data_IF_740761003318
#
_entry.id   IF_740761003318
#
_cell.length_a   1.000
_cell.length_b   1.000
_cell.length_c   1.000
_cell.angle_alpha   90.00
_cell.angle_beta   90.00
_cell.angle_gamma   90.00
#
_symmetry.space_group_name_H-M   'P 1'
#
loop_
_entity.id
_entity.type
_entity.pdbx_description
1 polymer ?
#
# COMPACT_ATOMS: atom_id res chain seq x y z
N UNK A 1 8.37 -10.92 10.86
CA UNK A 1 8.71 -12.58 10.24
C UNK A 1 9.67 -12.29 8.99
N UNK A 2 9.28 -11.35 7.34
CA UNK A 2 10.39 -11.08 6.57
C UNK A 2 11.43 -10.38 6.47
N UNK A 3 11.56 -9.85 7.13
CA UNK A 3 13.19 -8.79 7.86
C UNK A 3 13.57 -9.73 8.68
N UNK A 4 13.11 -10.63 9.33
CA UNK A 4 14.01 -11.22 10.62
C UNK A 4 14.36 -12.50 9.78
N UNK A 5 13.64 -13.04 8.22
CA UNK A 5 14.28 -14.41 7.10
C UNK A 5 15.17 -13.85 6.63
N UNK A 6 15.05 -12.12 6.25
CA UNK A 6 16.19 -12.08 5.15
C UNK A 6 17.75 -11.87 6.14
N UNK A 7 17.65 -11.24 7.12
CA UNK A 7 18.46 -11.07 7.56
C UNK A 7 19.31 -12.39 8.33
N UNK A 8 18.63 -13.40 8.81
CA UNK A 8 19.24 -14.31 8.71
C UNK A 8 20.00 -15.04 7.80
N UNK A 9 19.74 -14.86 6.72
CA UNK A 9 20.19 -15.12 5.17
C UNK A 9 21.12 -14.21 4.76
N UNK A 10 21.44 -13.37 5.08
CA UNK A 10 22.09 -11.91 5.08
C UNK A 10 22.44 -11.68 2.98
N UNK A 11 20.43 -11.52 3.32
CA UNK A 11 19.71 -10.95 2.38
C UNK A 11 19.35 -9.31 2.44
N UNK A 12 18.92 -8.34 1.66
CA UNK A 12 18.41 -7.11 2.21
C UNK A 12 17.26 -7.16 2.13
N UNK A 13 16.19 -6.94 2.44
CA UNK A 13 14.83 -6.26 2.53
C UNK A 13 14.60 -4.84 2.38
N UNK A 14 14.18 -4.51 1.43
CA UNK A 14 13.11 -3.80 0.85
C UNK A 14 12.05 -4.02 0.74
N UNK A 15 10.93 -2.49 1.83
CA UNK A 15 9.33 -2.64 2.02
C UNK A 15 8.86 -1.63 1.31
N UNK A 16 8.06 -1.75 0.52
CA UNK A 16 7.14 -0.86 -0.42
C UNK A 16 6.37 -0.81 0.89
N UNK A 17 6.35 0.70 1.56
CA UNK A 17 5.32 1.09 2.41
C UNK A 17 4.43 2.44 2.32
N UNK A 18 4.49 2.71 0.77
CA UNK A 18 3.48 3.50 -0.18
C UNK A 18 1.73 3.48 0.02
N UNK A 19 1.86 2.19 0.42
CA UNK A 19 0.12 2.23 0.70
C UNK A 19 -0.11 1.91 2.11
N UNK A 20 1.05 2.06 3.11
CA UNK A 20 0.82 1.83 5.14
C UNK A 20 1.14 3.51 5.39
N UNK A 21 1.83 4.13 4.65
CA UNK A 21 2.32 5.13 5.79
C UNK A 21 0.87 6.61 5.26
N UNK A 22 0.83 7.12 6.40
CA UNK A 22 -0.22 7.64 7.11
C UNK A 22 -1.89 7.04 7.11
N UNK A 23 -1.96 5.26 7.14
CA UNK A 23 -2.46 4.84 7.58
C UNK A 23 -2.30 4.18 9.15
N UNK A 24 -1.21 3.42 8.89
CA UNK A 24 -0.71 2.75 10.12
C UNK A 24 0.54 3.39 10.22
N UNK A 25 0.67 3.28 11.73
CA UNK A 25 2.03 4.05 12.77
C UNK A 25 3.04 2.77 11.79
N UNK A 26 4.17 3.63 11.31
CA UNK A 26 5.34 3.16 10.72
C UNK A 26 6.60 3.86 11.24
N UNK A 27 7.45 2.78 11.96
CA UNK A 27 8.72 3.35 12.10
C UNK A 27 9.74 2.33 11.50
N UNK A 28 10.57 3.03 10.88
CA UNK A 28 11.79 2.74 10.06
C UNK A 28 12.47 2.02 10.44
N UNK A 29 13.39 1.74 11.46
CA UNK A 29 14.16 1.65 12.65
C UNK A 29 13.56 0.78 12.96
N UNK A 30 11.94 0.61 13.65
CA UNK A 30 11.71 -0.22 14.64
C UNK A 30 11.50 -1.86 13.68
N UNK A 31 11.19 -1.58 11.93
CA UNK A 31 10.99 -2.32 11.18
C UNK A 31 12.05 -3.49 10.89
N UNK A 32 13.44 -2.77 11.10
CA UNK A 32 14.57 -3.33 10.76
C UNK A 32 15.12 -3.57 9.39
N UNK A 33 14.00 -3.06 8.27
CA UNK A 33 14.50 -3.12 7.27
C UNK A 33 16.04 -2.18 7.01
N UNK A 34 16.40 -3.07 5.26
CA UNK A 34 17.02 -2.36 4.55
C UNK A 34 16.66 -1.02 4.02
N UNK A 35 15.83 -1.06 3.32
CA UNK A 35 15.39 0.38 2.30
C UNK A 35 13.78 0.11 2.61
N UNK A 36 13.61 1.45 2.47
CA UNK A 36 11.65 1.33 2.86
C UNK A 36 11.76 2.83 1.58
N UNK A 37 10.50 2.33 0.57
CA UNK A 37 9.91 3.57 -0.55
C UNK A 37 8.46 3.83 0.22
N UNK A 38 7.70 5.25 0.15
CA UNK A 38 7.66 5.86 0.44
C UNK A 38 6.62 6.78 -0.43
N UNK A 39 5.55 6.92 -0.53
CA UNK A 39 5.21 7.92 -1.70
C UNK A 39 3.95 9.05 -0.85
N UNK A 40 4.11 10.48 -1.74
CA UNK A 40 3.52 11.46 -0.77
C UNK A 40 1.82 11.67 -1.61
N UNK A 41 1.58 11.19 -2.78
CA UNK A 41 0.14 11.34 -3.40
C UNK A 41 -0.47 10.20 -2.65
N UNK A 42 0.15 9.07 -1.85
CA UNK A 42 -1.03 8.19 -1.67
C UNK A 42 -1.64 8.99 0.30
N UNK A 43 -1.06 9.63 0.10
CA UNK A 43 -0.97 10.54 1.84
C UNK A 43 -1.78 11.80 1.53
N UNK A 44 -2.54 12.09 0.72
CA UNK A 44 -2.65 13.42 0.17
C UNK A 44 -1.50 14.58 0.09
N UNK A 45 -0.27 14.47 -0.36
CA UNK A 45 0.70 15.24 -0.70
C UNK A 45 0.34 15.15 -2.31
N UNK A 46 1.59 16.24 -3.11
CA UNK A 46 1.86 16.40 -4.50
C UNK A 46 1.99 15.02 -4.91
N UNK A 47 1.28 14.83 -6.52
CA UNK A 47 2.06 13.73 -7.06
C UNK A 47 3.76 13.84 -7.69
N UNK A 48 4.03 12.80 -7.71
CA UNK A 48 5.51 13.04 -8.84
C UNK A 48 6.58 12.83 -7.52
N UNK A 49 6.32 12.71 -6.39
CA UNK A 49 7.12 12.46 -5.13
C UNK A 49 7.25 11.89 -4.36
N UNK A 50 8.36 10.95 -3.83
CA UNK A 50 8.17 10.29 -2.81
C UNK A 50 9.76 10.02 -1.79
N UNK A 51 9.80 8.88 -0.93
CA UNK A 51 11.37 9.01 -0.04
C UNK A 51 11.38 7.59 -0.25
N UNK A 52 13.13 7.63 -0.57
CA UNK A 52 13.53 5.84 -0.23
C UNK A 52 14.20 6.16 1.11
N UNK A 53 13.87 5.51 1.84
CA UNK A 53 14.52 5.52 3.10
C UNK A 53 15.53 4.12 3.39
N UNK A 54 17.23 4.56 3.70
CA UNK A 54 18.00 3.83 3.35
C UNK A 54 18.59 3.21 4.97
N UNK A 55 18.92 2.65 5.17
CA UNK A 55 19.61 1.43 6.59
C UNK A 55 20.52 2.45 6.42
N UNK A 56 21.41 3.23 8.18
CA UNK A 56 22.80 3.45 7.93
C UNK A 56 23.62 2.73 7.71
N UNK A 57 24.33 2.76 6.64
CA UNK A 57 26.00 2.62 6.40
C UNK A 57 25.36 1.72 4.85
N UNK A 58 24.04 1.37 4.76
CA UNK A 58 24.37 0.67 3.12
C UNK A 58 24.74 1.64 1.89
N UNK A 59 24.93 1.16 1.15
CA UNK A 59 25.58 1.73 0.14
C UNK A 59 24.72 1.11 -1.02
N UNK A 60 24.15 2.46 -1.79
CA UNK A 60 23.71 2.08 -3.38
C UNK A 60 24.11 2.75 -3.89
N UNK A 61 24.27 2.20 -5.00
CA UNK A 61 24.84 2.94 -6.07
C UNK A 61 23.90 3.56 -7.07
N UNK A 62 24.03 4.97 -7.52
CA UNK A 62 23.10 5.78 -8.23
C UNK A 62 22.37 5.08 -9.53
N UNK A 63 21.26 5.03 -9.52
CA UNK A 63 20.65 4.76 -10.41
C UNK A 63 20.85 6.01 -11.96
N UNK A 64 20.77 7.46 -11.32
CA UNK A 64 20.97 8.49 -11.98
C UNK A 64 22.48 9.15 -11.43
N UNK A 65 22.96 9.06 -12.48
CA UNK A 65 24.08 9.66 -12.43
C UNK A 65 24.22 10.92 -12.66
N UNK A 66 25.52 12.08 -12.02
CA UNK A 66 26.26 13.32 -13.23
C UNK A 66 26.14 14.80 -11.79
N UNK A 67 25.32 13.92 -10.63
CA UNK A 67 25.73 15.49 -9.46
C UNK A 67 25.96 14.88 -7.89
N UNK A 68 26.06 15.73 -6.94
CA UNK A 68 26.67 15.00 -5.62
C UNK A 68 24.96 14.80 -4.88
N UNK A 69 23.89 15.52 -5.56
CA UNK A 69 22.48 15.64 -4.72
C UNK A 69 22.70 14.11 -4.10
N UNK A 70 21.18 14.48 -2.81
CA UNK A 70 21.26 13.33 -2.53
C UNK A 70 22.35 12.54 -1.52
N UNK A 71 23.19 13.14 -1.51
CA UNK A 71 24.75 12.51 -1.11
C UNK A 71 25.22 11.45 -2.35
N UNK A 72 25.21 12.01 -2.99
CA UNK A 72 25.79 11.14 -4.69
C UNK A 72 24.85 9.95 -4.59
N UNK A 73 23.42 9.57 -4.46
CA UNK A 73 22.59 8.40 -4.40
C UNK A 73 21.80 9.05 -5.55
N UNK A 74 21.69 10.45 -6.07
CA UNK A 74 20.93 10.51 -7.05
C UNK A 74 21.27 12.20 -7.58
N UNK A 75 21.15 12.10 -8.86
CA UNK A 75 22.03 13.29 -9.59
C UNK A 75 20.53 14.06 -9.81
N UNK A 76 20.85 15.45 -10.49
CA UNK A 76 19.62 16.44 -10.71
C UNK A 76 19.22 16.94 -9.55
N UNK A 77 18.47 18.19 -10.12
CA UNK A 77 17.80 19.42 -9.13
C UNK A 77 16.66 18.81 -8.06
N UNK A 78 16.98 19.06 -6.76
CA UNK A 78 15.86 18.55 -5.93
C UNK A 78 14.30 19.02 -5.95
N UNK A 79 13.58 18.71 -6.12
CA UNK A 79 12.03 19.07 -6.12
C UNK A 79 11.75 19.57 -4.79
N UNK A 80 12.20 20.39 -4.44
CA UNK A 80 11.90 21.41 -3.26
C UNK A 80 10.64 21.89 -2.45
N UNK A 81 9.86 22.05 -3.60
CA UNK A 81 8.21 22.70 -3.23
C UNK A 81 7.72 21.36 -3.31
N UNK A 82 7.83 20.00 -4.11
CA UNK A 82 7.02 18.97 -4.03
C UNK A 82 7.53 18.19 -2.24
N UNK A 83 8.91 18.51 -2.23
CA UNK A 83 9.24 17.90 -0.91
C UNK A 83 8.53 18.53 0.61
N UNK A 84 8.44 19.77 0.41
CA UNK A 84 7.48 20.36 1.38
C UNK A 84 6.44 20.31 1.63
N UNK A 85 5.33 20.10 0.32
CA UNK A 85 4.62 19.49 0.24
C UNK A 85 4.10 17.75 0.66
N UNK A 86 5.18 17.20 0.40
CA UNK A 86 5.25 15.82 0.94
C UNK A 86 5.44 15.79 2.55
N UNK A 87 6.19 17.02 3.35
CA UNK A 87 6.36 16.91 4.74
C UNK A 87 5.34 17.48 5.13
N UNK A 88 4.10 18.15 4.83
CA UNK A 88 3.43 18.57 5.06
C UNK A 88 1.78 18.20 5.50
N UNK A 89 2.08 16.50 3.91
CA UNK A 89 0.74 16.05 4.16
C UNK A 89 1.15 14.60 5.50
N UNK A 90 2.50 14.63 5.66
CA UNK A 90 2.51 13.49 6.23
C UNK A 90 2.88 13.99 7.91
N UNK A 91 3.15 15.13 8.07
CA UNK A 91 2.77 15.71 9.29
C UNK A 91 1.24 16.01 9.85
N UNK A 92 0.65 16.30 8.48
CA UNK A 92 -1.11 16.43 9.42
C UNK A 92 -1.83 14.83 9.18
N UNK A 93 -1.35 13.83 8.12
CA UNK A 93 -1.48 12.37 8.51
C UNK A 93 -1.58 11.81 9.42
N UNK A 94 -0.05 12.31 10.11
CA UNK A 94 0.27 11.67 11.40
C UNK A 94 -0.34 12.34 12.23
N UNK A 95 -0.54 13.36 12.58
CA UNK A 95 -1.55 14.39 13.71
C UNK A 95 -3.07 13.05 13.87
N UNK A 96 -3.59 12.99 13.05
CA UNK A 96 -4.72 11.92 13.06
C UNK A 96 -4.53 10.79 12.44
N UNK A 97 -3.49 9.97 12.71
CA UNK A 97 -3.42 8.97 12.40
C UNK A 97 -4.31 7.73 13.00
N UNK A 98 -4.50 7.88 14.98
CA UNK A 98 -5.28 7.00 15.39
C UNK A 98 -6.77 6.94 15.23
N UNK A 99 -7.39 8.58 14.97
CA UNK A 99 -8.46 7.99 14.55
C UNK A 99 -9.12 7.90 13.53
N UNK A 100 -7.90 7.94 12.36
CA UNK A 100 -8.37 7.51 10.93
C UNK A 100 -8.50 6.34 10.85
N UNK A 101 -7.17 5.47 11.33
CA UNK A 101 -6.94 4.11 11.09
C UNK A 101 -8.67 3.49 12.35
N UNK A 102 -8.54 4.27 13.33
CA UNK A 102 -9.79 3.36 14.16
C UNK A 102 -10.84 3.51 13.30
N UNK A 103 -11.27 5.05 12.65
CA UNK A 103 -12.33 4.76 11.64
C UNK A 103 -12.17 3.90 10.39
N UNK A 104 -10.90 3.82 9.92
CA UNK A 104 -11.24 2.67 9.00
C UNK A 104 -11.74 1.92 8.90
N UNK A 105 -10.58 1.13 10.50
CA UNK A 105 -11.25 -0.18 10.95
C UNK A 105 -12.97 -0.39 10.84
N UNK A 106 -13.09 0.28 11.45
CA UNK A 106 -14.52 0.24 11.76
C UNK A 106 -15.52 -0.16 10.76
N UNK A 107 -15.24 0.98 9.72
CA UNK A 107 -15.60 0.58 8.08
C UNK A 107 -15.72 -0.84 7.51
N UNK A 108 -14.42 -0.97 7.48
CA UNK A 108 -13.65 -2.36 7.01
C UNK A 108 -14.25 -3.56 8.01
N UNK A 109 -14.18 -3.50 9.18
CA UNK A 109 -14.70 -4.65 10.14
C UNK A 109 -16.70 -4.74 9.96
N UNK A 110 -16.87 -3.75 9.19
CA UNK A 110 -18.09 -3.47 9.05
C UNK A 110 -18.70 -4.76 7.33
N UNK A 111 -17.44 -4.54 6.52
CA UNK A 111 -17.73 -4.88 4.98
C UNK A 111 -17.05 -6.77 5.75
N UNK A 112 -16.18 -6.46 6.02
CA UNK A 112 -15.89 -8.08 6.95
C UNK A 112 -17.09 -8.68 7.38
N UNK A 113 -17.90 -8.33 8.48
CA UNK A 113 -18.90 -8.80 8.93
C UNK A 113 -20.05 -9.39 7.84
N UNK A 114 -20.33 -8.33 6.65
CA UNK A 114 -21.09 -8.79 5.69
C UNK A 114 -20.65 -10.10 5.17
N UNK A 115 -19.23 -9.41 4.39
CA UNK A 115 -18.98 -10.99 3.77
C UNK A 115 -18.65 -12.25 4.50
N UNK A 116 -18.59 -12.35 5.76
CA UNK A 116 -18.96 -13.81 6.38
C UNK A 116 -20.32 -13.72 6.59
N UNK A 117 -21.17 -13.11 6.55
CA UNK A 117 -22.88 -13.72 6.72
C UNK A 117 -23.10 -14.00 4.85
N UNK A 118 -22.47 -13.52 3.99
CA UNK A 118 -22.84 -13.78 2.71
C UNK A 118 -22.36 -14.60 1.93
N UNK A 119 -23.23 -15.78 1.62
CA UNK A 119 -22.82 -16.77 1.01
C UNK A 119 -22.54 -16.53 -0.10
N UNK A 120 -21.30 -17.51 -0.60
CA UNK A 120 -20.32 -17.25 -2.03
C UNK A 120 -19.33 -15.97 -1.83
N UNK A 121 -19.52 -15.24 -0.59
CA UNK A 121 -18.64 -14.33 -0.84
C UNK A 121 -17.13 -14.73 0.60
N UNK A 122 -15.98 -14.55 0.36
CA UNK A 122 -14.84 -14.60 1.25
C UNK A 122 -14.06 -13.09 1.61
N UNK A 123 -13.60 -13.07 2.98
CA UNK A 123 -12.18 -12.27 3.06
C UNK A 123 -10.95 -13.15 2.43
N UNK A 124 -10.18 -12.35 2.03
CA UNK A 124 -8.55 -12.58 1.24
C UNK A 124 -8.13 -11.96 2.64
N UNK A 125 -7.03 -12.48 2.69
CA UNK A 125 -6.00 -11.99 3.80
C UNK A 125 -6.66 -12.30 5.38
N UNK A 126 -5.27 -11.99 5.78
CA UNK A 126 -5.53 -11.97 7.67
C UNK A 126 -7.08 -11.15 7.94
N UNK A 127 -7.48 -11.73 9.09
CA UNK A 127 -9.28 -10.50 8.78
C UNK A 127 -8.45 -9.78 10.24
N UNK A 128 -7.38 -10.15 11.01
CA UNK A 128 -6.85 -9.17 12.00
C UNK A 128 -5.85 -8.67 11.76
N UNK A 129 -4.71 -9.07 11.33
CA UNK A 129 -3.03 -8.24 10.99
C UNK A 129 -3.64 -7.81 10.09
N UNK A 130 -4.24 -6.72 9.54
CA UNK A 130 -4.20 -5.92 8.41
C UNK A 130 -4.16 -4.75 8.28
N UNK A 131 -3.75 -3.93 7.01
CA UNK A 131 -3.69 -2.46 7.10
C UNK A 131 -5.53 -2.03 7.17
N UNK A 132 -5.94 -0.98 8.41
CA UNK A 132 -6.85 -0.92 8.71
C UNK A 132 -7.83 -0.61 7.49
N UNK A 133 -7.24 0.20 6.34
CA UNK A 133 -8.47 1.03 5.50
C UNK A 133 -8.55 0.09 4.17
N UNK A 134 -7.98 -1.64 4.04
CA UNK A 134 -7.45 -2.46 3.38
C UNK A 134 -8.44 -3.35 3.42
N UNK A 135 -9.92 -4.20 2.65
CA UNK A 135 -10.32 -5.37 2.45
C UNK A 135 -10.33 -5.53 1.17
N UNK A 136 -9.63 -7.34 1.26
CA UNK A 136 -9.89 -7.75 -0.42
C UNK A 136 -11.14 -8.99 -0.31
N UNK A 137 -11.89 -9.17 -1.06
CA UNK A 137 -13.03 -10.15 -1.18
C UNK A 137 -12.63 -10.69 -2.38
N UNK A 138 -13.30 -11.97 -2.00
CA UNK A 138 -13.15 -13.01 -3.06
C UNK A 138 -15.07 -13.25 -3.32
N UNK A 139 -14.93 -13.95 -4.86
CA UNK A 139 -16.76 -14.17 -5.09
C UNK A 139 -16.18 -15.51 -5.31
N UNK A 140 -17.38 -16.78 -5.04
CA UNK A 140 -17.62 -17.66 -5.72
C UNK A 140 -18.08 -17.83 -7.28
N UNK A 141 -19.17 -17.15 -7.17
CA UNK A 141 -20.05 -17.19 -8.62
C UNK A 141 -20.16 -16.27 -9.17
N UNK A 142 -19.58 -15.18 -8.94
CA UNK A 142 -19.47 -13.72 -9.31
C UNK A 142 -18.48 -12.98 -10.20
N UNK A 143 -18.42 -13.08 -11.46
CA UNK A 143 -17.06 -12.04 -12.10
C UNK A 143 -17.32 -10.35 -11.68
N UNK A 144 -16.17 -9.76 -11.20
CA UNK A 144 -16.18 -8.85 -9.96
C UNK A 144 -16.34 -7.63 -11.60
N UNK A 145 -16.09 -7.57 -12.60
CA UNK A 145 -16.40 -6.63 -14.00
C UNK A 145 -18.22 -5.99 -13.64
N UNK A 146 -19.26 -6.86 -13.78
CA UNK A 146 -20.37 -6.04 -13.62
C UNK A 146 -20.46 -5.87 -12.09
N UNK A 147 -20.28 -6.49 -10.87
CA UNK A 147 -20.13 -5.62 -9.45
C UNK A 147 -19.65 -4.37 -9.70
N UNK A 148 -18.50 -4.30 -10.14
CA UNK A 148 -17.45 -2.76 -10.40
C UNK A 148 -18.40 -1.80 -10.85
N UNK A 149 -18.82 -2.31 -11.86
CA UNK A 149 -20.15 -1.19 -12.50
C UNK A 149 -21.03 -0.68 -11.98
N UNK A 150 -21.56 -1.94 -11.44
CA UNK A 150 -23.05 -1.11 -10.54
C UNK A 150 -22.42 -0.69 -9.53
N UNK A 151 -21.31 -0.59 -8.81
CA UNK A 151 -20.95 0.12 -8.02
C UNK A 151 -20.64 1.24 -8.05
N UNK A 152 -20.07 1.33 -9.52
CA UNK A 152 -19.57 2.80 -9.61
C UNK A 152 -20.99 3.82 -10.48
N UNK A 153 -21.57 3.16 -10.72
CA UNK A 153 -23.13 3.20 -11.01
C UNK A 153 -23.35 4.09 -9.76
N UNK A 154 -23.91 3.27 -8.89
CA UNK A 154 -23.74 3.90 -7.33
C UNK A 154 -22.87 5.18 -6.74
N UNK A 155 -22.57 5.47 -7.15
CA UNK A 155 -21.27 6.35 -6.91
C UNK A 155 -20.25 5.68 -6.27
N UNK A 156 -19.80 4.33 -6.08
CA UNK A 156 -18.90 3.57 -5.04
C UNK A 156 -17.68 2.83 -5.87
N UNK A 157 -16.65 3.56 -5.75
CA UNK A 157 -15.25 3.52 -6.46
C UNK A 157 -14.95 2.35 -5.59
N UNK A 158 -14.37 1.33 -6.20
CA UNK A 158 -13.72 -0.03 -5.88
C UNK A 158 -12.98 -0.29 -6.91
N UNK A 159 -12.15 -1.08 -6.49
CA UNK A 159 -11.00 -1.82 -7.59
C UNK A 159 -11.32 -3.38 -7.84
N UNK A 160 -10.48 -3.90 -8.79
CA UNK A 160 -10.23 -5.43 -8.67
C UNK A 160 -9.36 -5.84 -7.71
N UNK A 161 -9.24 -7.16 -7.55
CA UNK A 161 -7.85 -7.26 -6.44
C UNK A 161 -6.24 -7.07 -6.52
N UNK A 162 -6.42 -6.80 -8.11
CA UNK A 162 -4.58 -6.24 -8.83
C UNK A 162 -5.17 -5.12 -9.50
N UNK A 163 -4.76 -3.97 -7.95
CA UNK A 163 -5.35 -2.31 -8.41
C UNK A 163 -4.09 -1.81 -9.03
N UNK A 164 -2.34 -2.90 -8.79
CA UNK A 164 -1.49 -2.22 -9.57
C UNK A 164 -1.09 -2.77 -11.05
N UNK A 165 -2.29 -3.66 -11.35
CA UNK A 165 -2.07 -4.28 -12.58
C UNK A 165 -2.90 -3.00 -13.59
N UNK A 166 -2.63 -1.93 -13.96
CA UNK A 166 -3.13 -0.82 -14.91
C UNK A 166 -3.33 -1.49 -16.81
N UNK A 167 -4.75 -2.01 -16.87
CA UNK A 167 -4.38 -2.50 -18.15
C UNK A 167 -4.55 -3.85 -18.45
N UNK A 168 -4.00 -4.67 -17.75
CA UNK A 168 -3.26 -6.23 -18.13
C UNK A 168 -4.17 -6.97 -17.65
N UNK A 169 -4.82 -8.07 -18.05
CA UNK A 169 -5.61 -9.10 -17.93
C UNK A 169 -4.61 -9.94 -16.97
N UNK A 170 -3.58 -9.61 -16.73
CA UNK A 170 -2.40 -10.62 -16.02
C UNK A 170 -3.04 -10.65 -14.58
N UNK A 171 -2.86 -11.99 -13.64
CA UNK A 171 -3.27 -12.43 -12.95
C UNK A 171 -2.30 -11.60 -11.12
N UNK A 172 -3.27 -11.37 -10.78
CA UNK A 172 -2.04 -10.74 -9.85
C UNK A 172 -1.08 -11.87 -8.60
N UNK A 173 0.33 -12.20 -8.74
CA UNK A 173 0.90 -12.37 -8.51
C UNK A 173 1.10 -12.94 -7.21
N UNK A 174 0.58 -11.85 -6.20
CA UNK A 174 0.33 -11.92 -4.78
C UNK A 174 -0.65 -13.42 -4.13
N UNK A 175 -2.32 -12.78 -5.28
CA UNK A 175 -3.61 -13.88 -5.05
C UNK A 175 -3.37 -14.90 -5.69
N UNK A 176 -2.93 -14.98 -6.49
CA UNK A 176 -2.07 -16.53 -7.49
C UNK A 176 -1.04 -17.16 -6.36
N UNK A 177 -0.34 -16.28 -5.76
CA UNK A 177 0.79 -17.32 -4.50
C UNK A 177 0.10 -17.55 -2.90
N UNK A 178 -1.46 -16.78 -3.01
CA UNK A 178 -2.37 -17.17 -1.91
C UNK A 178 -3.20 -18.21 -2.24
N UNK A 179 -3.12 -19.15 -3.77
CA UNK A 179 -3.59 -19.74 -4.61
C UNK A 179 -5.73 -19.33 -4.82
N UNK A 180 -5.48 -18.16 -4.77
CA UNK A 180 -6.93 -16.98 -5.19
C UNK A 180 -6.87 -17.13 -6.42
N UNK A 181 -8.14 -17.62 -7.46
CA UNK A 181 -8.70 -16.51 -8.31
C UNK A 181 -8.82 -15.47 -8.43
N UNK A 182 -7.81 -14.65 -9.06
CA UNK A 182 -7.49 -12.96 -8.68
C UNK A 182 -9.34 -12.56 -9.67
N UNK A 183 -9.41 -13.06 -11.05
CA UNK A 183 -10.47 -12.44 -11.24
C UNK A 183 -11.89 -12.57 -11.05
N UNK A 184 -11.59 -13.10 -9.92
CA UNK A 184 -13.32 -13.09 -9.18
C UNK A 184 -12.85 -12.20 -7.18
N UNK A 185 -12.15 -11.19 -7.73
CA UNK A 185 -11.31 -10.51 -6.22
C UNK A 185 -11.76 -9.31 -6.36
N UNK A 186 -12.49 -8.53 -5.45
CA UNK A 186 -12.43 -7.01 -5.43
C UNK A 186 -11.95 -6.49 -4.43
N UNK A 187 -10.93 -5.49 -4.26
CA UNK A 187 -10.64 -4.29 -3.18
C UNK A 187 -11.07 -3.74 -2.57
N UNK A 188 -11.52 -3.40 -1.54
CA UNK A 188 -12.10 -2.10 -1.08
C UNK A 188 -11.07 -1.27 -0.29
N UNK A 189 -10.82 -0.49 -0.47
CA UNK A 189 -10.00 1.01 0.18
C UNK A 189 -10.78 2.11 0.22
N UNK A 190 -9.96 2.37 1.39
CA UNK A 190 -10.65 3.64 2.31
C UNK A 190 -9.70 4.88 2.02
N UNK A 191 -10.32 5.80 1.52
CA UNK A 191 -9.48 7.12 1.50
C UNK A 191 -9.14 7.87 3.00
N UNK A 192 -8.75 9.02 3.25
CA UNK A 192 -8.31 9.42 4.11
C UNK A 192 -9.44 11.16 3.84
#
# INVERSE_FOLDING_TARGET
EVVASCRERDVLCHIDACGALGHDPIAFDDLGADLMSVSAHKLGGPPGIGALLVRRGLRLDPLIVGGDQERARRAGMEAGGPACGFAAALEAATADLDDSARFARTQTDRVIAWAEGTEGVRVLGDPVDRLDHLVCLGFDDVEPQPLLIGLDQAGVAVHSGSSCATEGLEPSPVLAAMGVDDQRSMRVSLSW
#
